data_IF_911228442932
#
_entry.id   IF_911228442932
#
_cell.length_a   1.000
_cell.length_b   1.000
_cell.length_c   1.000
_cell.angle_alpha   90.00
_cell.angle_beta   90.00
_cell.angle_gamma   90.00
#
_symmetry.space_group_name_H-M   'P 1'
#
loop_
_entity.id
_entity.type
_entity.pdbx_description
1 polymer ?
#
# COMPACT_ATOMS: atom_id res chain seq x y z
N UNK A 1 -20.80 -2.16 40.93
CA UNK A 1 -20.87 -0.93 40.49
C UNK A 1 -19.68 -0.17 39.95
N UNK A 2 -18.37 0.30 40.26
CA UNK A 2 -17.41 0.61 39.68
C UNK A 2 -16.74 -0.27 38.88
N UNK A 3 -16.45 -1.52 39.86
CA UNK A 3 -15.58 -2.14 39.10
C UNK A 3 -16.03 -2.64 37.78
N UNK A 4 -17.66 -3.12 38.26
CA UNK A 4 -18.26 -3.82 37.01
C UNK A 4 -18.20 -3.17 35.54
N UNK A 5 -18.04 -2.05 35.53
CA UNK A 5 -17.67 -1.14 34.74
C UNK A 5 -16.41 -1.65 33.90
N UNK A 6 -15.57 -1.55 34.90
CA UNK A 6 -14.02 -1.06 34.46
C UNK A 6 -14.21 -2.67 33.74
N UNK A 7 -14.68 -4.07 34.24
CA UNK A 7 -14.10 -5.05 33.83
C UNK A 7 -15.01 -5.43 32.29
N UNK A 8 -16.43 -4.42 32.08
CA UNK A 8 -17.24 -4.40 30.59
C UNK A 8 -16.52 -3.62 30.09
N UNK A 9 -15.53 -2.50 30.11
CA UNK A 9 -15.04 -1.62 29.27
C UNK A 9 -13.52 -2.60 28.82
N UNK A 10 -13.17 -3.16 30.52
CA UNK A 10 -11.94 -4.76 29.84
C UNK A 10 -12.65 -5.20 28.54
N UNK A 11 -13.35 -6.07 28.90
CA UNK A 11 -14.12 -6.98 28.05
C UNK A 11 -14.81 -6.66 26.82
N UNK A 12 -15.09 -5.05 26.49
CA UNK A 12 -15.80 -4.28 24.91
C UNK A 12 -14.71 -3.82 24.70
N UNK A 13 -13.02 -4.02 25.17
CA UNK A 13 -11.89 -3.61 24.88
C UNK A 13 -11.10 -4.85 24.22
N UNK A 14 -11.46 -5.72 25.01
CA UNK A 14 -10.78 -7.24 24.15
C UNK A 14 -12.28 -7.70 23.37
N UNK A 15 -13.11 -6.80 23.04
CA UNK A 15 -13.85 -7.32 21.44
C UNK A 15 -13.73 -6.47 20.52
N UNK A 16 -12.50 -5.76 20.47
CA UNK A 16 -12.30 -4.91 18.69
C UNK A 16 -12.61 -5.80 18.28
N UNK A 17 -13.15 -4.85 17.03
CA UNK A 17 -13.96 -5.64 15.99
C UNK A 17 -12.37 -6.46 15.13
N UNK A 18 -12.68 -7.89 14.82
CA UNK A 18 -11.33 -8.48 14.18
C UNK A 18 -10.99 -7.88 12.87
N UNK A 19 -9.66 -7.38 12.85
CA UNK A 19 -9.77 -7.13 11.83
C UNK A 19 -9.09 -8.12 10.83
N UNK A 20 -9.53 -7.98 9.44
CA UNK A 20 -9.10 -9.21 8.48
C UNK A 20 -8.64 -8.80 7.80
N UNK A 21 -7.25 -9.74 7.14
CA UNK A 21 -6.63 -9.56 5.92
C UNK A 21 -7.01 -10.66 4.81
N UNK A 22 -7.30 -10.55 3.36
CA UNK A 22 -7.33 -11.12 2.61
C UNK A 22 -6.36 -11.46 2.20
N UNK A 23 -6.30 -13.00 2.00
CA UNK A 23 -4.55 -13.55 1.41
C UNK A 23 -4.90 -14.19 0.42
N UNK A 24 -4.11 -14.31 -0.36
CA UNK A 24 -4.43 -14.64 -1.86
C UNK A 24 -3.02 -16.52 -1.81
N UNK A 25 -4.34 -17.35 -1.68
CA UNK A 25 -3.95 -18.92 -1.66
C UNK A 25 -3.26 -19.33 -3.54
N UNK A 26 -3.02 -20.18 -3.23
CA UNK A 26 -2.18 -21.00 -4.36
C UNK A 26 -1.04 -20.42 -5.11
N UNK A 27 -0.83 -19.56 -5.23
CA UNK A 27 0.25 -18.80 -6.57
C UNK A 27 1.44 -18.50 -5.58
N UNK A 28 1.27 -17.80 -4.10
CA UNK A 28 2.16 -17.55 -3.30
C UNK A 28 3.10 -18.60 -2.50
N UNK A 29 4.05 -18.69 -2.19
CA UNK A 29 4.66 -19.93 -1.84
C UNK A 29 3.88 -20.20 -0.25
N UNK A 30 3.52 -22.04 -0.47
CA UNK A 30 3.16 -22.37 1.22
C UNK A 30 3.66 -22.25 2.22
N UNK A 31 5.16 -22.42 2.05
CA UNK A 31 5.77 -21.35 3.56
C UNK A 31 5.31 -20.14 3.73
N UNK A 32 5.27 -19.37 2.82
CA UNK A 32 5.03 -17.94 3.52
C UNK A 32 3.34 -17.79 4.15
N UNK A 33 2.18 -18.74 3.60
CA UNK A 33 0.96 -18.51 3.88
C UNK A 33 1.42 -18.88 5.37
N UNK A 34 1.67 -20.85 5.43
CA UNK A 34 1.47 -21.09 6.81
C UNK A 34 2.48 -20.00 7.83
N UNK A 35 3.76 -19.36 7.86
CA UNK A 35 4.79 -18.56 8.69
C UNK A 35 3.05 -17.59 9.05
N UNK A 36 2.78 -16.74 7.82
CA UNK A 36 1.66 -16.28 8.15
C UNK A 36 0.54 -16.19 8.61
N UNK A 37 0.56 -17.28 8.51
CA UNK A 37 -0.72 -17.48 9.95
C UNK A 37 -0.49 -18.09 10.99
N UNK A 38 0.45 -18.58 11.63
CA UNK A 38 1.65 -18.40 12.78
C UNK A 38 1.88 -17.52 13.07
N UNK A 39 2.54 -16.47 12.40
CA UNK A 39 3.04 -14.98 13.16
C UNK A 39 1.08 -14.37 13.17
N UNK A 40 0.32 -14.34 12.69
CA UNK A 40 -1.22 -13.87 13.25
C UNK A 40 -1.33 -14.02 14.40
N UNK A 41 -0.83 -15.13 15.41
CA UNK A 41 -1.40 -15.71 16.25
C UNK A 41 -2.54 -15.93 16.76
N UNK A 42 -3.57 -16.05 15.34
CA UNK A 42 -5.08 -16.19 15.20
C UNK A 42 -5.59 -17.31 14.65
N UNK A 43 -4.70 -18.34 14.55
CA UNK A 43 -5.41 -19.69 14.83
C UNK A 43 -6.24 -20.18 15.37
N UNK A 44 -7.37 -20.70 14.89
CA UNK A 44 -8.67 -21.48 15.74
C UNK A 44 -7.83 -22.21 16.33
N UNK A 45 -7.94 -22.44 17.86
CA UNK A 45 -7.84 -23.32 18.30
C UNK A 45 -8.11 -24.80 18.14
N UNK A 46 -7.34 -25.52 17.34
CA UNK A 46 -7.87 -26.93 16.74
C UNK A 46 -7.77 -26.90 15.24
N UNK A 47 -7.57 -25.85 14.40
CA UNK A 47 -7.36 -26.22 13.33
C UNK A 47 -6.24 -26.68 12.76
N UNK A 48 -6.44 -27.78 12.26
CA UNK A 48 -4.98 -28.68 11.70
C UNK A 48 -4.04 -28.06 10.41
N UNK A 49 -2.68 -27.85 10.63
CA UNK A 49 -1.99 -27.61 9.94
C UNK A 49 -2.37 -28.15 8.17
N UNK A 50 -2.49 -29.65 8.60
CA UNK A 50 -2.68 -30.14 7.15
C UNK A 50 -4.35 -29.81 6.49
N UNK A 51 -5.23 -29.20 7.29
CA UNK A 51 -5.93 -28.29 6.55
C UNK A 51 -5.76 -27.39 5.58
N UNK A 52 -5.30 -26.54 6.30
CA UNK A 52 -4.14 -25.50 5.54
C UNK A 52 -3.72 -25.40 4.60
N UNK A 53 -2.61 -27.07 4.24
CA UNK A 53 -2.14 -27.19 3.49
C UNK A 53 -2.62 -27.65 2.58
N UNK A 54 -4.47 -28.32 2.65
CA UNK A 54 -4.98 -28.80 2.00
C UNK A 54 -5.70 -27.67 1.06
N UNK A 55 -6.29 -26.56 1.90
CA UNK A 55 -6.96 -25.40 0.92
C UNK A 55 -6.01 -24.84 0.22
N UNK A 56 -4.78 -24.51 0.46
CA UNK A 56 -3.73 -24.01 -0.30
C UNK A 56 -3.42 -24.80 -1.65
N UNK A 57 -3.36 -26.22 -1.39
CA UNK A 57 -3.29 -26.77 -2.37
C UNK A 57 -4.80 -26.93 -3.41
N UNK A 58 -5.52 -26.85 -3.13
CA UNK A 58 -7.01 -26.93 -3.49
C UNK A 58 -6.99 -25.52 -4.66
N UNK A 59 -6.58 -24.18 -3.80
CA UNK A 59 -6.17 -23.40 -4.72
C UNK A 59 -5.05 -23.27 -5.95
N UNK A 60 -3.91 -23.78 -5.50
CA UNK A 60 -2.91 -24.15 -6.63
C UNK A 60 -3.69 -24.56 -7.80
N UNK A 61 -4.46 -25.92 -7.76
CA UNK A 61 -4.84 -26.77 -8.55
C UNK A 61 -5.88 -26.04 -9.25
N UNK A 62 -6.64 -24.98 -8.66
CA UNK A 62 -7.51 -23.81 -8.84
C UNK A 62 -6.64 -22.98 -10.10
N UNK A 63 -5.62 -22.59 -9.23
CA UNK A 63 -4.54 -21.27 -10.17
C UNK A 63 -4.47 -22.07 -11.45
N UNK A 64 -3.64 -23.54 -10.96
CA UNK A 64 -2.98 -24.04 -12.55
C UNK A 64 -4.13 -23.87 -13.64
N UNK A 65 -5.24 -24.57 -13.14
CA UNK A 65 -6.58 -24.23 -14.75
C UNK A 65 -6.24 -22.98 -15.07
N UNK A 66 -6.31 -21.93 -14.01
CA UNK A 66 -6.64 -20.35 -14.52
C UNK A 66 -5.44 -20.22 -15.67
N UNK A 67 -4.16 -20.41 -15.21
CA UNK A 67 -3.06 -20.67 -16.47
C UNK A 67 -3.40 -21.11 -17.38
N UNK A 68 -4.06 -22.04 -17.46
CA UNK A 68 -4.46 -22.17 -18.61
C UNK A 68 -5.28 -21.66 -19.40
N UNK A 69 -6.57 -21.15 -18.75
CA UNK A 69 -8.06 -20.64 -19.61
C UNK A 69 -7.83 -19.21 -19.51
N UNK A 70 -7.25 -18.71 -18.60
CA UNK A 70 -6.30 -17.14 -18.83
C UNK A 70 -5.04 -16.44 -19.12
N UNK A 71 -4.87 -17.66 -20.26
CA UNK A 71 -3.56 -17.42 -20.73
C UNK A 71 -3.18 -15.81 -21.14
N UNK A 72 -2.36 -15.08 -21.02
CA UNK A 72 -2.29 -13.55 -21.24
C UNK A 72 -3.31 -12.88 -20.90
N UNK A 73 -4.26 -13.07 -20.31
CA UNK A 73 -4.78 -12.15 -19.98
C UNK A 73 -4.73 -10.59 -19.14
N UNK A 74 -3.62 -10.63 -18.71
CA UNK A 74 -3.17 -9.82 -17.90
C UNK A 74 -2.20 -8.99 -19.68
N UNK A 75 -1.78 -9.63 -20.74
CA UNK A 75 -1.60 -8.43 -22.05
C UNK A 75 -2.31 -7.39 -22.50
N UNK A 76 -1.68 -6.39 -23.01
CA UNK A 76 -2.70 -5.45 -23.51
C UNK A 76 -3.64 -5.33 -22.60
N UNK A 77 -4.07 -4.84 -21.70
CA UNK A 77 -5.58 -4.36 -21.11
C UNK A 77 -6.42 -3.36 -21.37
N UNK A 78 -7.48 -3.18 -21.49
CA UNK A 78 -8.36 -2.29 -21.89
C UNK A 78 -7.98 -1.21 -21.23
N UNK A 79 -7.44 -0.19 -22.02
CA UNK A 79 -7.00 1.44 -21.53
C UNK A 79 -8.05 2.59 -21.90
N UNK A 80 -9.22 2.70 -21.05
CA UNK A 80 -10.47 3.44 -22.56
C UNK A 80 -9.77 5.17 -22.00
N UNK A 81 -10.60 6.31 -22.90
CA UNK A 81 -9.77 7.16 -22.47
C UNK A 81 -10.44 7.92 -21.19
N UNK A 82 -9.42 8.49 -20.63
CA UNK A 82 -9.78 9.30 -19.83
C UNK A 82 -10.61 10.51 -20.44
N UNK A 83 -12.22 10.19 -19.33
CA UNK A 83 -13.06 12.08 -19.25
C UNK A 83 -12.99 12.99 -20.05
N UNK A 84 -12.56 13.42 -20.61
CA UNK A 84 -11.79 15.38 -21.21
C UNK A 84 -12.71 16.32 -19.86
N UNK A 85 -14.01 16.12 -19.40
CA UNK A 85 -14.06 17.12 -18.18
C UNK A 85 -13.35 17.00 -17.49
N UNK A 86 -12.10 15.80 -17.26
CA UNK A 86 -11.29 15.64 -16.01
C UNK A 86 -9.76 16.26 -15.98
N UNK A 87 -9.98 16.86 -17.30
CA UNK A 87 -8.31 17.32 -17.30
C UNK A 87 -7.94 18.49 -16.90
N UNK A 88 -8.76 19.25 -16.34
CA UNK A 88 -8.42 20.86 -14.69
C UNK A 88 -8.17 20.05 -13.72
N UNK A 89 -8.42 19.19 -13.24
CA UNK A 89 -8.57 17.92 -11.77
C UNK A 89 -7.02 17.32 -12.30
N UNK A 90 -6.48 16.50 -13.56
CA UNK A 90 -5.85 15.78 -14.02
C UNK A 90 -4.23 16.86 -13.96
N UNK A 91 -4.43 17.79 -14.46
CA UNK A 91 -3.61 19.04 -14.78
C UNK A 91 -3.21 19.59 -13.20
N UNK A 92 -4.46 19.62 -12.47
CA UNK A 92 -3.91 19.96 -10.64
C UNK A 92 -2.68 19.10 -10.04
N UNK A 93 -3.43 17.50 -10.74
CA UNK A 93 -2.95 16.43 -10.05
C UNK A 93 -0.84 16.98 -10.29
N UNK A 94 -0.82 16.70 -11.77
CA UNK A 94 0.24 16.66 -12.30
C UNK A 94 1.09 18.25 -11.83
N UNK A 95 0.87 19.41 -11.74
CA UNK A 95 1.51 19.92 -11.15
C UNK A 95 2.01 20.15 -9.92
N UNK A 96 1.20 19.48 -8.87
CA UNK A 96 1.41 19.25 -7.48
C UNK A 96 2.78 18.72 -6.99
N UNK A 97 3.76 19.24 -6.06
CA UNK A 97 4.89 18.92 -5.61
C UNK A 97 4.82 17.37 -5.39
N UNK A 98 3.65 16.40 -4.76
CA UNK A 98 3.64 15.37 -4.52
C UNK A 98 3.46 14.87 -5.61
N UNK A 99 3.28 15.04 -6.66
CA UNK A 99 3.18 14.04 -8.38
C UNK A 99 4.81 14.03 -8.60
N UNK A 100 4.81 15.31 -8.86
CA UNK A 100 6.38 15.64 -9.50
C UNK A 100 7.85 15.03 -8.76
N UNK A 101 7.37 15.14 -7.47
CA UNK A 101 9.10 14.28 -6.65
C UNK A 101 8.50 12.75 -6.06
N UNK A 102 7.00 12.04 -6.71
CA UNK A 102 6.82 10.78 -6.56
C UNK A 102 7.54 10.01 -7.90
N UNK A 103 7.05 10.65 -9.21
CA UNK A 103 7.04 10.45 -10.17
C UNK A 103 8.23 11.30 -11.10
N UNK A 104 9.34 11.55 -10.17
CA UNK A 104 10.45 12.25 -11.16
C UNK A 104 11.52 11.50 -11.97
N UNK A 105 11.41 9.52 -11.76
CA UNK A 105 12.61 8.94 -12.32
C UNK A 105 12.30 8.27 -13.56
N UNK A 106 11.11 8.27 -14.11
CA UNK A 106 10.84 8.21 -15.57
C UNK A 106 9.93 8.74 -16.14
N UNK A 107 9.21 8.84 -17.37
CA UNK A 107 7.96 9.47 -17.83
C UNK A 107 6.80 8.68 -17.46
N UNK A 108 5.87 9.62 -16.82
CA UNK A 108 4.56 8.59 -16.50
C UNK A 108 3.28 9.69 -16.99
N UNK A 109 2.24 9.34 -17.05
CA UNK A 109 0.99 9.70 -17.32
C UNK A 109 0.21 9.07 -16.13
N UNK A 110 -1.34 9.97 -16.75
CA UNK A 110 -2.07 9.59 -15.86
C UNK A 110 -3.22 8.69 -17.06
N UNK A 111 -3.80 7.80 -16.47
CA UNK A 111 -4.46 6.63 -17.71
C UNK A 111 -5.52 6.31 -17.10
N UNK A 112 -7.08 5.84 -17.97
CA UNK A 112 -7.57 4.57 -17.00
C UNK A 112 -7.23 3.40 -16.93
N UNK A 113 -7.13 2.82 -16.07
CA UNK A 113 -6.55 1.09 -16.11
C UNK A 113 -7.61 0.40 -15.66
N UNK A 114 -7.94 -1.14 -16.69
CA UNK A 114 -8.56 -1.92 -16.34
C UNK A 114 -7.78 -2.88 -14.61
N UNK A 115 -8.80 -2.65 -13.61
CA UNK A 115 -8.52 -2.71 -12.75
C UNK A 115 -8.24 -4.47 -12.31
N UNK A 116 -9.42 -5.08 -13.03
CA UNK A 116 -9.11 -6.81 -12.91
C UNK A 116 -8.09 -7.36 -13.63
N UNK A 117 -7.14 -6.92 -14.16
CA UNK A 117 -6.28 -7.37 -15.34
C UNK A 117 -4.77 -6.48 -14.32
N UNK A 118 -4.96 -5.89 -13.56
CA UNK A 118 -3.83 -5.11 -12.69
C UNK A 118 -3.40 -6.24 -12.36
N UNK A 119 -1.77 -6.57 -12.45
CA UNK A 119 -0.94 -7.71 -11.83
C UNK A 119 -0.52 -7.26 -10.39
N UNK A 120 -0.39 -8.29 -9.55
CA UNK A 120 -0.18 -7.69 -8.11
C UNK A 120 0.99 -8.75 -7.68
N UNK A 121 1.33 -7.72 -6.79
CA UNK A 121 2.71 -8.72 -6.10
C UNK A 121 3.04 -8.21 -4.70
N UNK A 122 1.39 -7.72 -4.19
CA UNK A 122 1.11 -8.34 -2.27
C UNK A 122 0.29 -9.62 -2.25
N UNK A 123 0.91 -10.30 -1.50
CA UNK A 123 -0.14 -11.36 -1.22
C UNK A 123 -1.36 -11.51 -0.57
N UNK A 124 -1.25 -9.83 0.48
CA UNK A 124 -2.60 -10.19 1.21
C UNK A 124 -2.93 -8.37 1.27
N UNK A 125 -3.83 -8.07 1.26
CA UNK A 125 -4.67 -6.44 1.76
C UNK A 125 -5.37 -6.96 3.20
N UNK A 126 -5.49 -5.76 3.83
CA UNK A 126 -6.87 -5.08 5.36
C UNK A 126 -7.88 -5.13 4.15
N UNK A 127 -8.77 -6.30 4.36
CA UNK A 127 -10.10 -6.44 4.12
C UNK A 127 -10.74 -5.72 4.38
N UNK A 128 -10.58 -5.18 6.05
CA UNK A 128 -11.55 -4.37 6.51
C UNK A 128 -11.58 -3.15 6.50
N UNK A 129 -9.92 -2.54 5.60
CA UNK A 129 -9.78 -1.20 5.16
C UNK A 129 -10.10 -1.46 3.76
N UNK A 130 -10.77 -2.29 3.27
CA UNK A 130 -11.26 -1.98 1.92
C UNK A 130 -12.56 -1.90 2.05
N UNK A 131 -13.23 -2.44 3.20
CA UNK A 131 -14.34 -1.95 3.36
C UNK A 131 -14.74 -0.84 3.48
N UNK A 132 -14.43 -0.14 4.56
CA UNK A 132 -14.50 1.09 4.92
C UNK A 132 -14.07 1.96 3.80
N UNK A 133 -13.23 1.52 3.17
CA UNK A 133 -12.86 2.52 1.57
C UNK A 133 -14.15 2.46 0.64
N UNK A 134 -14.70 1.21 0.50
CA UNK A 134 -15.66 1.43 -0.27
C UNK A 134 -17.27 2.26 0.60
N UNK A 135 -17.19 1.83 1.85
CA UNK A 135 -18.64 2.63 2.87
C UNK A 135 -18.16 4.42 2.46
N UNK A 136 -16.44 4.92 2.40
CA UNK A 136 -16.47 6.12 2.31
C UNK A 136 -16.41 6.41 0.81
N UNK A 137 -16.52 5.57 -0.52
CA UNK A 137 -16.88 6.61 -1.88
C UNK A 137 -18.20 6.14 -2.07
N UNK A 138 -18.77 4.91 -1.48
CA UNK A 138 -20.18 4.83 -2.15
C UNK A 138 -20.63 4.38 -3.10
N UNK A 139 -21.61 3.82 -3.44
CA UNK A 139 -22.01 2.80 -4.75
C UNK A 139 -21.91 3.16 -6.15
N UNK A 140 -21.86 4.30 -6.30
CA UNK A 140 -22.08 5.69 -7.53
C UNK A 140 -20.98 6.77 -7.51
N UNK A 141 -20.14 6.76 -7.57
CA UNK A 141 -19.20 7.99 -7.52
C UNK A 141 -18.95 8.48 -8.69
N UNK A 142 -19.10 9.65 -9.31
CA UNK A 142 -19.22 10.58 -9.99
C UNK A 142 -17.55 10.86 -10.70
N UNK A 143 -17.53 11.30 -12.22
CA UNK A 143 -16.11 10.78 -12.77
C UNK A 143 -14.72 11.62 -11.59
N UNK A 144 -15.34 12.68 -11.23
CA UNK A 144 -14.37 13.48 -10.92
C UNK A 144 -14.34 13.09 -8.98
N UNK A 145 -14.89 12.69 -8.36
CA UNK A 145 -14.81 11.72 -7.32
C UNK A 145 -14.36 10.12 -7.63
N UNK A 146 -14.40 9.71 -8.23
CA UNK A 146 -13.23 8.29 -8.66
C UNK A 146 -11.80 9.08 -8.86
N UNK A 147 -11.45 10.13 -9.61
CA UNK A 147 -10.48 10.76 -9.55
C UNK A 147 -9.77 11.04 -8.42
N UNK A 148 -10.44 11.64 -7.32
CA UNK A 148 -10.27 12.27 -6.29
C UNK A 148 -10.33 11.41 -5.36
N UNK A 149 -10.56 10.08 -5.70
CA UNK A 149 -10.48 8.71 -4.27
C UNK A 149 -9.16 8.69 -4.94
N UNK A 150 -8.68 7.84 -6.30
CA UNK A 150 -7.74 7.08 -6.77
C UNK A 150 -6.44 7.87 -6.47
N UNK A 151 -6.20 9.22 -7.00
CA UNK A 151 -5.42 10.25 -7.16
C UNK A 151 -5.40 11.58 -5.93
N UNK A 152 -5.41 11.05 -4.36
CA UNK A 152 -5.81 12.28 -3.63
C UNK A 152 -4.49 13.33 -3.47
N UNK A 153 -5.33 14.53 -3.70
CA UNK A 153 -4.12 15.44 -3.73
C UNK A 153 -4.09 15.61 -1.96
N UNK A 154 -5.18 16.15 -1.63
CA UNK A 154 -5.31 16.26 -0.26
C UNK A 154 -5.38 14.72 0.62
N UNK A 155 -4.56 14.99 2.00
CA UNK A 155 -4.95 13.78 2.81
C UNK A 155 -5.06 14.23 3.96
N UNK A 156 -6.16 13.87 4.84
CA UNK A 156 -6.06 14.02 6.19
C UNK A 156 -5.24 12.75 6.66
N UNK A 157 -4.13 13.06 7.31
CA UNK A 157 -3.09 11.74 7.66
C UNK A 157 -4.11 10.98 8.47
N UNK A 158 -3.23 10.14 8.35
CA UNK A 158 -4.30 9.23 9.86
C UNK A 158 -3.37 9.71 11.32
N UNK A 159 -4.10 9.69 11.83
CA UNK A 159 -3.90 10.47 13.85
C UNK A 159 -2.51 9.76 13.79
N UNK A 160 -1.97 10.40 14.30
CA UNK A 160 -0.46 9.94 14.42
C UNK A 160 -0.07 10.56 16.10
N UNK A 161 0.61 10.12 16.99
CA UNK A 161 1.50 10.74 18.32
C UNK A 161 3.24 10.66 18.35
N UNK A 162 3.34 11.57 18.62
CA UNK A 162 5.13 11.44 18.82
C UNK A 162 5.57 11.96 20.40
N UNK A 163 6.16 11.44 20.85
CA UNK A 163 6.21 10.88 22.49
C UNK A 163 7.78 10.94 22.77
N UNK A 164 8.49 11.62 23.78
CA UNK A 164 9.82 11.14 24.35
C UNK A 164 10.10 9.55 24.70
N UNK A 165 10.77 8.90 24.22
CA UNK A 165 11.08 7.39 24.43
C UNK A 165 12.33 7.65 25.42
N UNK A 166 12.93 8.87 25.66
CA UNK A 166 14.26 8.87 26.64
C UNK A 166 15.15 9.81 26.00
N UNK A 167 16.27 10.14 27.13
CA UNK A 167 16.74 11.50 26.73
C UNK A 167 17.05 11.80 25.23
N UNK A 168 17.67 11.19 24.39
CA UNK A 168 17.77 11.18 22.71
C UNK A 168 16.98 10.43 21.86
N UNK A 169 15.76 9.62 22.33
CA UNK A 169 15.09 8.76 22.15
C UNK A 169 13.44 9.44 21.96
N UNK A 170 13.10 9.58 20.70
CA UNK A 170 11.72 9.79 20.24
C UNK A 170 10.96 8.87 19.48
N UNK A 171 9.44 8.20 20.05
CA UNK A 171 8.80 7.51 19.17
C UNK A 171 7.82 7.93 18.89
N UNK A 172 7.20 7.89 17.82
CA UNK A 172 6.51 8.46 16.31
C UNK A 172 5.29 6.88 16.18
N UNK A 173 4.03 7.27 16.59
CA UNK A 173 3.30 6.50 16.44
C UNK A 173 2.16 6.53 15.17
N UNK A 174 1.56 5.56 14.86
CA UNK A 174 0.18 5.92 13.90
C UNK A 174 -0.58 4.00 13.13
N UNK A 175 -1.42 4.39 13.33
CA UNK A 175 -2.28 3.48 12.80
C UNK A 175 -2.56 2.85 11.60
N UNK A 176 -1.87 4.10 10.75
CA UNK A 176 -1.77 3.76 9.16
C UNK A 176 -0.17 2.73 8.73
N UNK A 177 -0.50 1.97 7.91
CA UNK A 177 0.92 0.97 7.44
C UNK A 177 1.88 1.96 6.57
N UNK A 178 1.19 2.68 6.10
CA UNK A 178 1.72 4.01 5.10
C UNK A 178 2.67 5.06 6.00
N UNK A 179 2.86 4.98 7.35
CA UNK A 179 3.51 5.60 7.99
C UNK A 179 4.95 5.25 7.70
N UNK A 180 6.29 6.38 7.93
CA UNK A 180 7.20 5.89 7.10
C UNK A 180 8.42 7.02 7.54
N UNK A 181 9.20 6.68 8.33
CA UNK A 181 10.66 7.71 7.68
C UNK A 181 10.66 7.96 6.50
N UNK A 182 11.17 9.03 5.76
CA UNK A 182 11.77 9.30 4.98
C UNK A 182 13.36 9.75 4.58
N UNK A 183 13.26 10.99 5.49
CA UNK A 183 14.50 11.24 4.97
C UNK A 183 15.18 12.39 5.92
N UNK A 184 16.68 12.30 6.29
CA UNK A 184 17.36 13.51 7.22
C UNK A 184 17.12 14.23 6.05
N UNK A 185 16.91 15.85 6.84
CA UNK A 185 17.12 17.28 5.66
C UNK A 185 17.89 17.95 6.83
N UNK A 186 18.86 18.77 6.16
CA UNK A 186 19.41 19.92 6.59
C UNK A 186 18.62 20.89 6.41
N UNK A 187 18.11 21.74 7.70
CA UNK A 187 17.14 23.33 7.79
C UNK A 187 18.31 24.35 8.14
N UNK A 188 18.31 25.15 7.15
CA UNK A 188 18.82 26.31 7.42
C UNK A 188 17.88 27.15 8.43
N UNK A 189 18.80 28.33 9.66
CA UNK A 189 17.87 28.51 10.51
C UNK A 189 16.78 29.28 10.38
N UNK A 190 16.70 30.29 8.81
CA UNK A 190 15.72 30.90 8.29
C UNK A 190 14.03 29.99 8.04
N UNK A 191 14.33 28.66 7.92
CA UNK A 191 13.44 27.75 7.75
C UNK A 191 12.77 27.29 8.83
N UNK A 192 12.81 27.17 10.12
CA UNK A 192 13.07 27.26 11.58
C UNK A 192 11.31 28.16 11.62
N UNK A 193 10.55 28.31 11.50
CA UNK A 193 9.47 28.81 11.89
C UNK A 193 8.90 28.67 13.23
N UNK A 194 8.59 29.34 14.20
CA UNK A 194 7.58 29.50 15.36
C UNK A 194 8.72 29.22 16.64
N UNK A 195 10.29 28.38 16.12
CA UNK A 195 11.32 27.74 16.71
C UNK A 195 12.14 28.60 17.99
N UNK A 196 10.98 28.96 19.50
CA UNK A 196 12.21 29.78 20.55
C UNK A 196 13.36 29.64 20.71
N UNK A 197 14.55 30.15 19.86
CA UNK A 197 15.57 29.87 20.15
C UNK A 197 16.28 30.86 21.17
N UNK A 198 17.26 30.51 21.95
CA UNK A 198 17.95 31.32 22.33
C UNK A 198 18.77 32.57 22.05
N UNK A 199 18.96 32.37 21.01
CA UNK A 199 20.60 33.34 19.85
C UNK A 199 20.34 32.60 18.55
N UNK A 200 21.17 32.96 17.99
CA UNK A 200 21.46 33.03 16.35
C UNK A 200 21.33 31.64 15.90
N UNK A 201 20.74 31.19 15.25
CA UNK A 201 20.53 29.12 14.48
C UNK A 201 21.11 29.56 13.49
N UNK A 202 22.26 28.40 13.22
CA UNK A 202 22.70 28.23 12.11
C UNK A 202 22.00 27.60 11.56
N UNK A 203 21.28 26.47 11.65
CA UNK A 203 20.50 25.34 11.34
C UNK A 203 19.87 24.42 12.09
N UNK A 204 19.14 23.43 11.82
CA UNK A 204 18.79 21.83 12.40
C UNK A 204 18.68 21.05 11.57
N UNK A 205 19.41 19.54 12.30
CA UNK A 205 19.24 18.34 11.30
C UNK A 205 17.82 18.20 11.61
N UNK A 206 16.71 17.81 10.75
CA UNK A 206 15.57 17.28 10.64
C UNK A 206 15.29 16.01 10.43
N UNK A 207 14.73 15.22 11.16
CA UNK A 207 14.58 13.59 10.63
C UNK A 207 12.74 13.32 10.41
N UNK A 208 12.37 13.47 8.90
CA UNK A 208 11.35 13.74 8.65
C UNK A 208 10.03 11.97 8.75
N UNK A 209 9.45 12.01 9.12
CA UNK A 209 8.46 10.89 9.39
C UNK A 209 7.26 11.51 9.23
N UNK A 210 6.68 10.83 8.35
CA UNK A 210 5.15 10.94 7.72
C UNK A 210 4.79 9.68 7.06
N UNK A 211 4.09 10.71 5.84
CA UNK A 211 3.02 9.37 4.76
C UNK A 211 3.66 9.54 3.60
N UNK A 212 3.53 8.66 2.55
CA UNK A 212 4.11 8.68 1.61
C UNK A 212 2.17 9.00 -0.15
N UNK A 213 2.87 9.50 -0.76
CA UNK A 213 2.01 9.50 -1.80
C UNK A 213 0.88 8.52 -2.38
N UNK A 214 -0.19 8.79 -1.51
CA UNK A 214 -0.79 7.40 -1.96
C UNK A 214 -1.87 7.32 -2.97
N UNK A 215 -1.25 7.72 -4.23
CA UNK A 215 -1.99 7.71 -5.52
C UNK A 215 -1.86 6.43 -6.04
N UNK A 216 -2.82 5.96 -6.70
CA UNK A 216 -3.00 4.32 -7.41
C UNK A 216 -2.01 4.43 -8.57
N UNK A 217 -1.16 3.45 -8.34
CA UNK A 217 -0.30 3.79 -9.61
C UNK A 217 0.34 2.34 -9.89
N UNK A 218 1.17 2.61 -11.20
CA UNK A 218 1.33 1.05 -11.83
C UNK A 218 2.43 1.56 -12.45
N UNK A 219 3.32 0.11 -12.81
CA UNK A 219 4.46 -0.21 -13.66
C UNK A 219 3.70 -0.56 -14.67
N UNK A 220 4.02 0.20 -15.93
CA UNK A 220 3.96 -0.98 -17.39
C UNK A 220 5.27 -1.73 -17.90
N UNK A 221 5.09 -2.42 -18.27
CA UNK A 221 6.61 -3.13 -19.51
C UNK A 221 5.79 -2.62 -20.64
N UNK A 222 6.88 -2.20 -21.75
CA UNK A 222 7.04 -1.62 -22.91
C UNK A 222 6.21 -2.97 -24.06
N UNK A 223 7.08 -4.14 -23.53
CA UNK A 223 6.45 -5.21 -24.48
C UNK A 223 5.14 -6.06 -24.52
N UNK A 224 4.61 -6.37 -23.59
CA UNK A 224 3.27 -7.18 -23.35
C UNK A 224 2.17 -6.11 -22.71
N UNK A 225 2.55 -4.70 -22.22
CA UNK A 225 2.40 -3.60 -22.07
C UNK A 225 0.91 -3.99 -20.98
N UNK A 226 1.92 -4.97 -19.75
CA UNK A 226 1.18 -5.21 -18.74
C UNK A 226 1.37 -4.00 -17.49
N UNK A 227 0.04 -4.14 -16.43
CA UNK A 227 0.39 -3.08 -15.48
C UNK A 227 0.72 -3.88 -14.30
N UNK A 228 1.54 -3.58 -13.47
CA UNK A 228 1.92 -4.00 -12.31
C UNK A 228 1.44 -3.42 -11.42
N UNK A 229 0.75 -2.97 -10.43
CA UNK A 229 -0.24 -2.09 -9.01
C UNK A 229 1.13 -2.12 -8.41
N UNK A 230 1.35 -0.74 -8.77
CA UNK A 230 2.58 -0.30 -7.80
C UNK A 230 2.00 0.07 -6.25
N UNK A 231 1.42 1.13 -6.09
CA UNK A 231 0.38 1.56 -5.06
C UNK A 231 -0.93 1.51 -4.85
N UNK A 232 -1.26 1.59 -4.40
CA UNK A 232 -3.29 1.69 -3.93
C UNK A 232 -3.83 0.20 -4.18
N UNK A 233 -3.34 -0.56 -3.09
CA UNK A 233 -4.04 -2.07 -3.39
C UNK A 233 -5.28 -1.88 -2.84
N UNK A 234 -5.44 -1.58 -1.60
CA UNK A 234 -6.94 -1.26 -0.78
C UNK A 234 -7.92 -0.60 -1.97
N UNK A 235 -7.44 0.79 -2.17
CA UNK A 235 -8.28 1.21 -3.05
C UNK A 235 -8.77 0.33 -4.78
N UNK A 236 -8.07 -0.11 -5.19
CA UNK A 236 -7.98 -1.03 -6.38
C UNK A 236 -9.17 -2.14 -6.21
N UNK A 237 -9.05 -2.91 -4.79
CA UNK A 237 -10.10 -3.75 -4.81
C UNK A 237 -11.30 -3.31 -3.68
N UNK A 238 -11.37 -2.42 -3.78
CA UNK A 238 -12.39 -1.08 -3.06
C UNK A 238 -13.02 -1.28 -4.15
N UNK A 239 -12.52 -0.70 -5.52
CA UNK A 239 -13.31 -0.17 -6.61
C UNK A 239 -14.37 -1.26 -7.41
N UNK A 240 -13.02 -2.52 -7.55
CA UNK A 240 -13.59 -3.59 -8.00
C UNK A 240 -14.66 -3.90 -7.21
N UNK A 241 -14.27 -4.20 -6.16
CA UNK A 241 -15.75 -4.80 -5.35
C UNK A 241 -16.98 -4.20 -5.40
N UNK A 242 -16.76 -2.57 -6.12
CA UNK A 242 -18.00 -2.29 -6.10
C UNK A 242 -18.46 -1.96 -7.68
N UNK A 243 -17.75 -2.86 -8.04
CA UNK A 243 -18.03 -3.28 -9.66
C UNK A 243 -17.68 -2.20 -10.71
N UNK A 244 -16.44 -1.55 -10.02
CA UNK A 244 -16.07 0.07 -11.13
C UNK A 244 -15.25 -1.15 -11.79
N UNK A 245 -15.04 -0.97 -13.30
CA UNK A 245 -14.21 -1.79 -13.65
C UNK A 245 -12.71 -1.07 -14.17
N UNK A 246 -13.16 0.10 -14.10
CA UNK A 246 -11.52 1.06 -14.93
C UNK A 246 -12.02 2.20 -14.12
N UNK A 247 -10.40 2.69 -13.44
CA UNK A 247 -10.08 3.55 -12.90
C UNK A 247 -8.81 4.69 -13.48
N UNK A 248 -8.67 5.99 -12.83
CA UNK A 248 -7.64 6.72 -13.01
C UNK A 248 -6.37 5.89 -12.60
N UNK A 249 -5.44 6.09 -12.84
CA UNK A 249 -3.91 5.76 -12.19
C UNK A 249 -2.80 5.98 -13.57
N UNK A 250 -1.47 6.75 -12.04
CA UNK A 250 -0.40 6.59 -12.15
C UNK A 250 0.47 5.94 -13.16
N UNK A 251 0.80 5.93 -14.59
CA UNK A 251 1.17 4.79 -14.83
C UNK A 251 2.74 5.31 -15.44
N UNK A 252 4.06 4.64 -15.25
CA UNK A 252 5.00 4.91 -15.73
C UNK A 252 5.39 3.09 -16.63
N UNK A 253 6.07 4.14 -17.02
CA UNK A 253 6.38 2.65 -18.45
C UNK A 253 7.92 2.68 -18.47
N UNK A 254 8.15 1.14 -18.13
CA UNK A 254 9.74 0.56 -18.63
C UNK A 254 9.89 0.24 -19.72
N UNK A 255 11.07 0.02 -20.94
CA UNK A 255 11.32 0.10 -21.86
C UNK A 255 13.00 -1.44 -21.46
N UNK A 256 12.91 -1.41 -20.27
CA UNK A 256 14.36 -1.98 -19.70
C UNK A 256 14.34 -2.53 -18.57
N UNK A 257 15.43 -3.44 -17.98
CA UNK A 257 15.34 -3.98 -16.88
C UNK A 257 15.74 -2.86 -16.13
N UNK A 258 16.75 -2.20 -16.32
CA UNK A 258 17.57 -1.04 -15.61
C UNK A 258 16.14 -0.20 -15.18
N UNK A 259 15.80 0.67 -16.20
CA UNK A 259 14.08 1.54 -15.85
C UNK A 259 13.43 0.52 -14.56
N UNK A 260 13.42 -0.94 -15.24
CA UNK A 260 12.33 -1.67 -13.92
C UNK A 260 13.21 -1.63 -12.31
N UNK A 261 14.39 -2.03 -12.55
CA UNK A 261 15.11 -1.57 -11.10
C UNK A 261 15.12 -0.49 -10.20
N UNK A 262 14.48 1.11 -11.26
CA UNK A 262 14.67 2.56 -10.62
C UNK A 262 13.68 2.79 -10.07
N UNK A 263 11.97 1.88 -10.35
CA UNK A 263 10.88 2.10 -10.08
C UNK A 263 10.06 1.14 -9.03
N UNK A 264 10.46 -0.19 -9.74
CA UNK A 264 9.96 -1.38 -9.16
C UNK A 264 10.04 -1.37 -7.79
N UNK A 265 9.53 -2.32 -7.33
CA UNK A 265 9.84 -2.90 -5.69
C UNK A 265 10.72 -4.22 -5.94
N UNK A 266 11.54 -3.98 -4.77
CA UNK A 266 12.60 -4.92 -4.86
C UNK A 266 12.55 -6.60 -4.98
N UNK A 267 10.81 -7.25 -4.51
CA UNK A 267 10.22 -8.22 -4.73
C UNK A 267 10.51 -8.30 -6.43
N UNK A 268 9.47 -7.60 -7.40
CA UNK A 268 9.51 -7.31 -8.27
C UNK A 268 10.72 -7.40 -9.21
N UNK A 269 11.44 -6.75 -8.79
CA UNK A 269 13.10 -6.19 -9.56
C UNK A 269 13.39 -8.03 -9.16
N UNK A 270 13.65 -8.45 -7.87
CA UNK A 270 14.31 -9.95 -7.97
C UNK A 270 13.76 -10.88 -8.44
N UNK A 271 12.43 -10.80 -9.35
CA UNK A 271 12.14 -12.22 -10.07
C UNK A 271 11.20 -11.29 -11.35
N UNK A 272 11.19 -10.62 -12.36
CA UNK A 272 10.68 -10.28 -13.15
C UNK A 272 9.42 -10.55 -14.38
N UNK A 273 10.24 -12.34 -14.37
CA UNK A 273 9.84 -12.74 -15.26
C UNK A 273 8.46 -13.53 -14.49
N UNK A 274 7.77 -13.76 -13.32
CA UNK A 274 7.12 -13.94 -12.40
C UNK A 274 5.73 -13.14 -13.10
N UNK A 275 6.02 -11.98 -12.79
CA UNK A 275 5.04 -10.76 -12.91
C UNK A 275 4.64 -10.31 -14.33
N UNK A 276 5.89 -10.38 -15.16
CA UNK A 276 5.58 -9.81 -16.71
C UNK A 276 5.58 -10.73 -17.82
N UNK A 277 6.29 -11.79 -17.56
CA UNK A 277 6.31 -13.28 -18.50
C UNK A 277 5.24 -14.60 -17.93
N UNK A 278 5.27 -14.17 -16.93
CA UNK A 278 4.35 -15.70 -16.72
C UNK A 278 3.06 -15.86 -17.98
N UNK A 279 2.36 -17.16 -18.06
CA UNK A 279 1.35 -17.11 -18.88
C UNK A 279 0.25 -16.24 -18.27
N UNK A 280 0.00 -16.01 -16.79
CA UNK A 280 -1.18 -15.60 -15.93
C UNK A 280 -0.68 -15.82 -14.77
N UNK A 281 -0.09 -14.26 -14.33
CA UNK A 281 0.01 -13.38 -13.51
C UNK A 281 -0.71 -13.32 -12.36
N UNK A 282 0.09 -13.05 -10.38
CA UNK A 282 -1.63 -13.13 -9.92
C UNK A 282 -1.99 -11.89 -10.47
N UNK A 283 -3.74 -11.36 -10.79
CA UNK A 283 -4.13 -10.50 -10.72
C UNK A 283 -5.06 -10.00 -9.47
N UNK A 284 -5.63 -8.98 -9.64
CA UNK A 284 -6.06 -7.67 -8.81
C UNK A 284 -7.35 -8.59 -8.06
N UNK A 285 -8.10 -9.25 -9.39
CA UNK A 285 -9.64 -9.87 -9.31
C UNK A 285 -9.34 -11.01 -8.30
N UNK A 286 -8.15 -11.72 -8.72
CA UNK A 286 -8.20 -12.65 -7.78
C UNK A 286 -8.46 -12.32 -5.69
N UNK A 287 -8.14 -11.59 -5.67
CA UNK A 287 -8.55 -10.70 -4.04
C UNK A 287 -10.29 -10.58 -3.85
N UNK A 288 -11.03 -10.99 -5.04
CA UNK A 288 -12.45 -11.45 -4.71
C UNK A 288 -12.95 -12.68 -5.27
N UNK A 289 -11.96 -13.60 -5.92
CA UNK A 289 -12.27 -15.25 -5.85
C UNK A 289 -12.12 -15.88 -4.72
N UNK A 290 -13.10 -15.98 -4.10
CA UNK A 290 -13.40 -16.86 -2.87
C UNK A 290 -12.57 -18.19 -2.56
N UNK A 291 -12.28 -19.11 -4.19
CA UNK A 291 -11.61 -20.04 -4.23
C UNK A 291 -9.64 -20.31 -4.13
N UNK A 292 -9.70 -18.77 -4.48
CA UNK A 292 -8.24 -17.68 -4.71
C UNK A 292 -8.12 -17.43 -3.24
N UNK A 293 -8.94 -17.00 -2.70
CA UNK A 293 -8.53 -15.61 -1.24
C UNK A 293 -8.89 -16.63 0.23
N UNK A 294 -8.77 -16.37 1.62
CA UNK A 294 -8.89 -16.48 2.61
C UNK A 294 -8.99 -14.84 3.41
N UNK A 295 -10.22 -14.90 3.97
CA UNK A 295 -10.18 -14.37 4.82
C UNK A 295 -9.71 -14.41 6.47
N UNK A 296 -8.52 -13.64 6.75
CA UNK A 296 -7.99 -14.71 8.04
C UNK A 296 -7.89 -13.05 9.16
N UNK A 297 -8.52 -13.35 10.42
CA UNK A 297 -8.63 -12.56 11.33
C UNK A 297 -7.36 -12.11 11.63
N UNK A 298 -6.49 -10.45 11.94
CA UNK A 298 -5.47 -10.15 12.42
C UNK A 298 -6.23 -9.36 13.90
N UNK A 299 -4.51 -9.17 14.40
CA UNK A 299 -4.77 -8.10 15.31
C UNK A 299 -4.65 -6.58 14.73
N UNK A 300 -4.89 -5.69 15.50
CA UNK A 300 -4.91 -4.46 15.05
C UNK A 300 -3.28 -3.95 15.09
N UNK A 301 -2.53 -3.51 14.05
CA UNK A 301 -1.23 -3.18 14.36
C UNK A 301 -1.05 -1.45 14.40
N UNK A 302 -0.24 -1.06 15.12
CA UNK A 302 0.26 0.70 14.99
C UNK A 302 1.73 0.33 14.54
N UNK A 303 2.29 1.18 13.51
CA UNK A 303 3.58 1.52 13.30
C UNK A 303 3.78 2.25 14.21
N UNK A 304 5.28 2.19 14.92
CA UNK A 304 6.06 2.53 15.47
C UNK A 304 7.26 2.91 14.61
N UNK A 305 7.84 4.49 14.82
CA UNK A 305 9.30 4.87 14.39
C UNK A 305 9.87 5.31 15.16
N UNK A 306 10.66 4.47 15.97
CA UNK A 306 11.47 5.28 16.74
C UNK A 306 13.00 5.90 16.43
N UNK A 307 13.09 6.68 16.82
CA UNK A 307 14.47 7.61 16.36
C UNK A 307 15.26 8.39 17.50
N UNK A 308 16.75 7.89 17.20
CA UNK A 308 17.83 7.59 18.29
C UNK A 308 18.60 8.91 17.92
N UNK A 309 19.63 9.78 18.03
CA UNK A 309 20.78 10.93 17.85
C UNK A 309 21.74 10.92 19.04
N UNK A 310 22.50 11.40 18.60
CA UNK A 310 24.11 11.45 19.14
C UNK A 310 24.48 12.46 18.81
N UNK A 311 25.27 13.12 19.79
CA UNK A 311 26.01 14.40 19.49
C UNK A 311 27.74 14.21 19.90
N UNK A 312 28.57 14.34 18.97
CA UNK A 312 29.83 14.50 19.38
C UNK A 312 30.37 16.10 19.44
N UNK A 313 31.44 16.42 20.31
CA UNK A 313 31.40 17.48 20.23
C UNK A 313 33.07 17.99 20.78
N UNK A 314 33.68 18.55 19.40
CA UNK A 314 35.51 18.86 19.54
C UNK A 314 35.68 19.67 18.82
N UNK A 315 36.95 20.53 19.45
CA UNK A 315 37.40 21.21 18.80
C UNK A 315 38.87 20.26 17.53
N UNK A 316 38.47 20.97 16.63
CA UNK A 316 39.64 20.95 15.56
C UNK A 316 40.62 22.12 14.89
N UNK A 317 41.71 21.91 14.75
CA UNK A 317 42.29 22.55 14.45
C UNK A 317 42.52 22.69 12.63
N UNK A 318 42.56 23.68 12.29
CA UNK A 318 42.46 23.91 10.97
C UNK A 318 43.81 23.82 10.11
#
# INVERSE_FOLDING_TARGET
MKRESDLDDAIAALQSPAHTEAWLLGQPPLRKYLDFIEDSGLLQPGMPRTALVREWSDAARYYEELETREENIADHPAAPPLDPSLAPLIAEVMASPRYSRTFDKLPCNIEMVDLAHLVVCQNHVTHTFVEALMARLGPAPDAAALLRFCLPLRDDPAPFEIRPAGPKRYAFRSASTDFRFHEPVMLQGSQLGGHAAFGAVAGALALVVGFSCNFLNAVRDDDRGRLLLHNGYHRACALLSLGIRHAPCVVQTVGSRDELDIVAKALVASDPGYFFNAPRPPLLKDFLDPRLRKLVPIKKMSRVIEISYDIRDYFEEE
#
